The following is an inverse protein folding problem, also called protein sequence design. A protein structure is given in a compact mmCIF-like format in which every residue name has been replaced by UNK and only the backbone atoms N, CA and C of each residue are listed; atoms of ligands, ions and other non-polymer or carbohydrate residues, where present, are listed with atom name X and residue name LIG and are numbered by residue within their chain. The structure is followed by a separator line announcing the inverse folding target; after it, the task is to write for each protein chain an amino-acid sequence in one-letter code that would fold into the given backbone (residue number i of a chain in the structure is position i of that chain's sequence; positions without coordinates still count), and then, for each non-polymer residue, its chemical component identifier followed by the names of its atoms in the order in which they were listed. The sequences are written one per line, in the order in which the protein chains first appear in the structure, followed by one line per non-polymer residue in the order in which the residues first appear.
data_IF_383960354775
#
_entry.id   IF_383960354775
#
_cell.length_a   1.000
_cell.length_b   1.000
_cell.length_c   1.000
_cell.angle_alpha   90.00
_cell.angle_beta   90.00
_cell.angle_gamma   90.00
#
_symmetry.space_group_name_H-M   'P 1'
#
loop_
_entity.id
_entity.type
_entity.pdbx_description
1 polymer ?
#
# COMPACT_ATOMS: atom_id res chain seq x y z
N UNK A 1 -6.07 -10.28 11.47
CA UNK A 1 -5.64 -8.90 9.84
C UNK A 1 -4.20 -8.73 10.25
N UNK A 2 -3.40 -8.95 11.24
CA UNK A 2 -1.59 -8.31 11.05
C UNK A 2 -1.05 -9.20 10.14
N UNK A 3 -1.55 -10.47 10.19
CA UNK A 3 -0.84 -11.78 9.14
C UNK A 3 -1.39 -11.20 7.46
N UNK A 4 -2.65 -10.68 7.59
CA UNK A 4 -2.82 -10.60 6.09
C UNK A 4 -2.11 -9.28 5.69
N UNK A 5 -1.80 -7.87 6.26
CA UNK A 5 -1.76 -7.15 5.71
C UNK A 5 -0.26 -7.27 5.91
N UNK A 6 0.78 -7.97 6.42
CA UNK A 6 1.95 -8.31 6.30
C UNK A 6 2.81 -8.75 4.91
N UNK A 7 1.57 -9.85 4.72
CA UNK A 7 1.55 -10.30 3.32
C UNK A 7 1.40 -9.81 1.96
N UNK A 8 0.31 -9.15 2.09
CA UNK A 8 0.15 -8.09 1.19
C UNK A 8 1.26 -7.06 0.70
N UNK A 9 1.80 -6.36 2.27
CA UNK A 9 3.62 -5.75 2.14
C UNK A 9 4.61 -6.40 1.16
N UNK A 10 4.64 -7.65 1.71
CA UNK A 10 5.49 -8.66 1.07
C UNK A 10 5.49 -8.72 -0.28
N UNK A 11 4.30 -9.02 -0.76
CA UNK A 11 3.74 -8.85 -1.79
C UNK A 11 3.84 -7.97 -3.05
N UNK A 12 3.96 -6.48 -2.49
CA UNK A 12 3.90 -5.02 -2.72
C UNK A 12 5.25 -5.21 -3.20
N UNK A 13 6.26 -5.72 -1.74
CA UNK A 13 7.51 -5.66 -2.24
C UNK A 13 8.17 -6.47 -3.37
N UNK A 14 7.55 -7.03 -3.65
CA UNK A 14 7.82 -8.39 -5.08
C UNK A 14 7.55 -7.50 -6.04
N UNK A 15 6.54 -6.94 -6.24
CA UNK A 15 5.89 -5.92 -7.01
C UNK A 15 7.03 -4.96 -7.55
N UNK A 16 7.43 -3.92 -6.48
CA UNK A 16 8.33 -2.92 -6.40
C UNK A 16 9.15 -3.34 -7.18
N UNK A 17 9.86 -4.25 -6.46
CA UNK A 17 11.62 -4.95 -7.04
C UNK A 17 11.32 -5.43 -8.41
N UNK A 18 10.03 -5.75 -9.03
CA UNK A 18 10.12 -6.12 -10.48
C UNK A 18 9.92 -4.39 -11.58
N UNK A 19 9.39 -3.61 -10.60
CA UNK A 19 9.22 -2.04 -11.45
C UNK A 19 10.92 -1.49 -11.27
N UNK A 20 11.84 -2.37 -10.63
CA UNK A 20 12.97 -1.44 -10.14
C UNK A 20 13.16 -0.34 -8.65
N UNK A 21 11.93 -0.23 -8.39
CA UNK A 21 11.75 0.85 -6.96
C UNK A 21 12.28 0.25 -6.17
N UNK A 22 13.02 0.73 -5.37
CA UNK A 22 13.60 0.82 -4.16
C UNK A 22 13.18 0.50 -3.04
N UNK A 23 12.95 -0.80 -2.28
CA UNK A 23 12.39 -1.11 -0.97
C UNK A 23 12.00 0.58 -0.01
N UNK A 24 10.89 0.65 0.49
CA UNK A 24 10.73 1.53 1.64
C UNK A 24 11.08 1.33 2.69
N UNK A 25 11.13 2.19 3.65
CA UNK A 25 11.26 1.96 4.98
C UNK A 25 9.55 1.80 5.34
N UNK A 26 8.86 1.23 5.77
CA UNK A 26 7.25 1.10 6.28
C UNK A 26 7.56 0.95 7.53
N UNK A 27 7.28 1.68 8.43
CA UNK A 27 7.49 1.71 10.20
C UNK A 27 6.38 1.32 10.76
N UNK A 28 5.09 1.30 10.14
CA UNK A 28 3.84 1.21 10.63
C UNK A 28 2.63 1.22 9.21
N UNK A 29 1.80 0.47 9.90
CA UNK A 29 0.83 0.35 8.92
C UNK A 29 -0.85 -0.12 10.13
N UNK A 30 -1.79 1.61 10.01
CA UNK A 30 -2.75 1.80 10.38
C UNK A 30 -3.85 1.64 9.79
N UNK A 31 -4.99 0.81 10.12
CA UNK A 31 -6.23 0.60 9.99
C UNK A 31 -6.94 1.15 10.37
N UNK A 32 -7.38 2.44 10.02
CA UNK A 32 -8.50 3.30 10.42
C UNK A 32 -9.85 2.94 9.74
N UNK A 33 -10.70 3.18 10.80
CA UNK A 33 -12.58 2.87 10.62
C UNK A 33 -12.92 3.51 9.80
N UNK A 34 -13.95 3.46 9.20
CA UNK A 34 -14.30 3.91 7.73
C UNK A 34 -14.53 5.45 7.51
N UNK A 35 -15.32 6.17 8.78
CA UNK A 35 -15.65 7.75 9.01
C UNK A 35 -14.49 8.05 9.42
N UNK A 36 -13.64 7.89 9.31
CA UNK A 36 -11.72 8.43 9.71
C UNK A 36 -11.41 9.13 8.49
N UNK A 37 -10.99 10.39 9.49
CA UNK A 37 -10.25 11.44 8.36
C UNK A 37 -9.05 10.62 8.51
N UNK A 38 -7.87 11.23 7.26
CA UNK A 38 -6.43 11.00 7.08
C UNK A 38 -5.78 12.20 8.39
N UNK A 39 -4.59 11.11 8.85
CA UNK A 39 -3.77 12.22 10.20
C UNK A 39 -3.25 13.30 9.14
N UNK A 40 -3.19 14.23 10.06
CA UNK A 40 -2.67 15.30 9.52
C UNK A 40 -1.15 14.98 8.78
N UNK A 41 -1.02 15.35 8.17
CA UNK A 41 0.66 15.79 6.87
C UNK A 41 0.56 14.28 6.24
N UNK A 42 -0.84 13.27 5.99
CA UNK A 42 -0.85 12.43 5.51
C UNK A 42 -1.09 12.51 3.84
N UNK A 43 -0.42 12.43 3.15
CA UNK A 43 -0.22 12.37 1.58
C UNK A 43 -1.47 11.02 1.29
N UNK A 44 -2.37 11.84 0.78
CA UNK A 44 -3.64 10.79 -0.71
C UNK A 44 -2.81 10.20 -1.59
N UNK A 45 -3.14 8.70 -1.45
CA UNK A 45 -2.59 7.65 -2.91
C UNK A 45 -3.84 7.48 -3.40
N UNK A 46 -5.16 6.95 -2.98
CA UNK A 46 -6.25 6.86 -3.47
C UNK A 46 -7.63 7.00 -2.32
N UNK A 47 -8.70 6.68 -2.87
CA UNK A 47 -9.83 6.83 -1.56
C UNK A 47 -9.39 5.71 -0.82
N UNK A 48 -9.49 6.31 0.18
CA UNK A 48 -9.23 5.76 1.51
C UNK A 48 -8.02 4.67 2.24
N UNK A 49 -6.77 5.62 1.31
CA UNK A 49 -5.40 5.18 1.48
C UNK A 49 -4.43 6.02 0.98
N UNK A 50 -3.55 6.47 2.52
CA UNK A 50 -3.31 7.72 2.43
C UNK A 50 -1.31 6.92 3.31
N UNK A 51 -0.26 8.18 3.12
CA UNK A 51 0.98 7.77 3.72
C UNK A 51 1.77 9.09 3.54
N UNK A 52 2.16 8.90 5.15
CA UNK A 52 3.21 9.54 5.65
C UNK A 52 4.44 9.31 5.26
N UNK A 53 4.91 9.98 4.28
CA UNK A 53 5.75 9.90 3.83
C UNK A 53 7.24 9.98 4.59
N UNK A 54 7.74 10.89 5.28
CA UNK A 54 8.79 11.06 5.89
C UNK A 54 8.98 9.97 7.11
N UNK A 55 7.80 9.91 7.87
CA UNK A 55 7.64 8.61 9.16
C UNK A 55 7.77 7.32 8.26
N UNK A 56 7.46 7.02 7.26
CA UNK A 56 7.21 5.92 6.77
C UNK A 56 5.83 4.70 6.98
N UNK A 57 4.83 5.79 7.12
CA UNK A 57 3.72 5.14 8.04
C UNK A 57 2.41 5.00 6.67
N UNK A 58 2.12 4.24 6.57
CA UNK A 58 0.74 3.37 5.97
C UNK A 58 -0.42 3.67 6.43
N UNK A 59 -1.46 4.84 6.14
CA UNK A 59 -3.00 4.78 6.90
C UNK A 59 -3.87 4.14 5.73
N UNK A 60 -4.92 2.90 5.72
CA UNK A 60 -5.66 2.79 5.52
C UNK A 60 -7.08 2.49 6.04
N UNK A 61 -8.24 3.15 5.26
CA UNK A 61 -9.82 2.90 5.75
C UNK A 61 -9.75 1.62 5.49
N UNK A 62 -10.81 0.92 6.62
CA UNK A 62 -11.23 -0.48 6.51
C UNK A 62 -11.61 -0.44 5.54
N UNK A 63 -11.90 -1.63 4.78
CA UNK A 63 -12.92 -2.14 3.98
C UNK A 63 -12.90 -3.47 3.96
N UNK A 64 -13.58 -4.26 2.90
CA UNK A 64 -12.92 -5.59 2.36
C UNK A 64 -12.09 -6.09 2.16
N UNK A 65 -11.54 -7.71 2.42
CA UNK A 65 -10.50 -7.73 2.36
C UNK A 65 -9.42 -7.40 0.36
N UNK A 66 -10.38 -7.38 -0.57
CA UNK A 66 -9.93 -7.02 -1.75
C UNK A 66 -9.36 -5.59 -1.84
N UNK A 67 -10.74 -4.69 -1.54
CA UNK A 67 -10.11 -3.49 -1.72
C UNK A 67 -9.49 -2.79 -0.66
N UNK A 68 -9.06 -3.42 0.49
CA UNK A 68 -8.18 -3.90 1.25
C UNK A 68 -6.57 -3.72 0.68
N UNK A 69 -6.66 -4.80 0.32
CA UNK A 69 -5.54 -5.21 -0.32
C UNK A 69 -4.91 -4.09 -1.19
N UNK A 70 -5.91 -3.58 -2.22
CA UNK A 70 -5.29 -3.41 -3.28
C UNK A 70 -4.90 -1.37 -2.59
N UNK A 71 -5.85 -1.16 -1.83
CA UNK A 71 -5.05 -0.05 -1.22
C UNK A 71 -3.55 0.21 0.03
N UNK A 72 -3.61 -1.21 0.38
CA UNK A 72 -2.06 -1.07 0.75
C UNK A 72 -0.96 -1.09 0.25
N UNK A 73 -1.10 -1.99 -1.13
CA UNK A 73 -0.31 -1.79 -1.97
C UNK A 73 0.21 -1.00 -3.15
N UNK A 74 -1.04 0.07 -3.20
CA UNK A 74 -0.66 1.30 -4.02
C UNK A 74 0.04 2.18 -3.26
N UNK A 75 -0.64 2.09 -1.70
CA UNK A 75 0.42 3.15 -0.20
C UNK A 75 1.47 2.73 -0.42
N UNK A 76 2.00 1.59 -0.56
CA UNK A 76 3.38 0.95 -0.93
C UNK A 76 4.08 1.39 -1.26
N UNK A 77 3.51 0.87 -2.69
CA UNK A 77 3.80 1.50 -3.87
C UNK A 77 4.53 3.01 -4.12
N UNK A 78 3.69 3.86 -3.67
CA UNK A 78 3.64 5.32 -3.45
C UNK A 78 5.35 5.68 -2.67
N UNK A 79 4.81 5.07 -1.38
CA UNK A 79 6.56 5.34 -0.69
C UNK A 79 7.55 4.70 -1.50
N UNK A 80 7.64 3.17 -2.11
CA UNK A 80 8.32 3.15 -2.87
C UNK A 80 9.26 3.95 -3.96
N UNK A 81 8.21 4.17 -4.55
CA UNK A 81 8.59 5.82 -5.74
C UNK A 81 9.48 6.58 -4.79
N UNK A 82 8.75 7.45 -4.06
CA UNK A 82 9.45 8.34 -3.28
C UNK A 82 10.64 8.07 -2.95
N UNK A 83 10.61 7.03 -2.18
CA UNK A 83 11.81 6.73 -1.32
C UNK A 83 13.48 6.31 -2.54
N UNK A 84 12.71 6.45 -4.09
CA UNK A 84 13.67 5.47 -5.07
C UNK A 84 13.96 7.43 -5.96
N UNK A 85 13.19 7.42 -6.08
CA UNK A 85 12.98 9.09 -7.21
C UNK A 85 12.63 10.35 -6.34
N UNK A 86 12.53 10.59 -5.09
CA UNK A 86 12.37 11.44 -4.47
C UNK A 86 10.81 12.21 -4.85
N UNK A 87 9.78 11.69 -5.50
CA UNK A 87 9.25 12.15 -6.34
C UNK A 87 7.94 10.93 -5.12
N UNK A 88 6.78 11.71 -5.58
CA UNK A 88 5.58 10.94 -4.71
C UNK A 88 4.36 11.03 -6.22
N UNK A 89 4.19 10.01 -6.91
CA UNK A 89 3.49 9.72 -7.64
C UNK A 89 2.36 8.53 -7.38
N UNK A 90 1.15 9.56 -6.68
CA UNK A 90 0.01 8.37 -6.61
C UNK A 90 -0.81 7.85 -7.30
N UNK A 91 -1.09 8.00 -8.38
CA UNK A 91 -1.42 7.83 -9.79
C UNK A 91 -0.82 6.63 -10.33
N UNK A 92 0.71 6.71 -10.76
CA UNK A 92 1.10 5.62 -11.09
C UNK A 92 1.56 4.65 -9.90
N UNK A 93 1.46 4.85 -9.04
CA UNK A 93 1.41 4.16 -7.92
C UNK A 93 0.11 3.05 -7.87
N UNK A 94 -0.59 3.84 -7.68
CA UNK A 94 -2.45 3.02 -8.19
C UNK A 94 -2.40 2.20 -9.26
N UNK A 95 -1.91 2.66 -10.42
CA UNK A 95 -1.57 2.24 -12.11
C UNK A 95 -1.15 0.59 -11.90
N UNK A 96 0.32 0.43 -11.09
CA UNK A 96 0.43 -0.51 -11.17
C UNK A 96 0.19 -1.91 -10.01
N UNK A 97 -0.24 -0.80 -8.82
CA UNK A 97 -1.11 -1.89 -7.97
C UNK A 97 -2.17 -2.25 -8.54
N UNK A 98 -3.03 -1.82 -9.83
CA UNK A 98 -4.27 -2.33 -10.00
C UNK A 98 -3.83 -3.11 -11.31
N UNK A 99 -2.49 -3.08 -12.07
CA UNK A 99 -1.81 -3.77 -12.75
C UNK A 99 -1.29 -5.35 -12.36
N UNK A 100 -1.28 -5.20 -11.37
CA UNK A 100 -0.98 -6.67 -10.29
C UNK A 100 -1.75 -7.07 -9.23
N UNK A 101 -2.75 -6.47 -9.24
CA UNK A 101 -4.17 -6.22 -8.57
C UNK A 101 -4.46 -7.85 -8.41
N UNK A 102 -4.97 -8.55 -9.05
CA UNK A 102 -4.93 -10.11 -9.42
C UNK A 102 -4.34 -11.05 -8.91
N UNK A 103 -3.20 -10.78 -8.92
CA UNK A 103 -2.01 -11.62 -8.87
C UNK A 103 -1.93 -11.52 -7.59
N UNK A 104 -1.71 -10.15 -6.79
CA UNK A 104 -1.55 -10.25 -5.18
C UNK A 104 -3.07 -10.65 -4.71
N UNK A 105 -4.12 -10.39 -5.06
CA UNK A 105 -5.27 -11.00 -4.39
C UNK A 105 -5.42 -12.85 -4.17
N UNK A 106 -4.80 -13.02 -5.49
CA UNK A 106 -5.03 -14.85 -5.34
C UNK A 106 -4.02 -15.40 -4.47
N UNK A 107 -2.38 -14.43 -4.20
CA UNK A 107 -1.45 -15.07 -4.04
C UNK A 107 -1.65 -14.35 -2.27
N UNK A 108 -2.62 -13.82 -1.52
CA UNK A 108 -2.56 -13.52 -0.48
C UNK A 108 -4.17 -14.03 0.34
N UNK A 109 -4.91 -14.31 -1.12
CA UNK A 109 -5.71 -15.65 -0.20
C UNK A 109 -5.78 -17.25 -0.09
N UNK A 110 -4.92 -17.31 -1.12
CA UNK A 110 -4.31 -19.25 -1.11
C UNK A 110 -3.62 -19.84 0.30
N UNK A 111 -2.92 -19.21 0.92
CA UNK A 111 -2.34 -19.12 1.92
C UNK A 111 -3.04 -19.36 3.17
N UNK A 112 -4.22 -18.39 3.13
CA UNK A 112 -4.86 -17.97 3.77
C UNK A 112 -6.06 -19.24 4.44
N UNK A 113 -6.12 -20.33 3.51
CA UNK A 113 -6.58 -21.67 4.26
C UNK A 113 -5.66 -22.86 4.76
#
# INVERSE_FOLDING_TARGET
MEGFVKRILDLADAVAAKMNLGRPSVTEVRILESDARPPRGALRVAEGSFVALEEGVIYVVKADPSLLALRLVAAYLALAMWHTYGTFSPELAVEIARQNYFVILVNAVREFR
#
